data_IF_502376160471
#
_entry.id   IF_502376160471
#
_cell.length_a   1.000
_cell.length_b   1.000
_cell.length_c   1.000
_cell.angle_alpha   90.00
_cell.angle_beta   90.00
_cell.angle_gamma   90.00
#
_symmetry.space_group_name_H-M   'P 1'
#
loop_
_entity.id
_entity.type
_entity.pdbx_description
1 polymer ?
#
# COMPACT_ATOMS: atom_id res chain seq x y z
N UNK A 1 -10.67 -24.46 -6.56
CA UNK A 1 -9.20 -23.93 -5.63
C UNK A 1 -7.71 -23.87 -6.38
N UNK A 2 -7.03 -24.37 -7.40
CA UNK A 2 -6.00 -23.99 -8.24
C UNK A 2 -6.24 -22.95 -8.81
N UNK A 3 -7.18 -22.88 -9.88
CA UNK A 3 -7.27 -21.66 -10.55
C UNK A 3 -7.00 -19.91 -9.25
N UNK A 4 -8.32 -20.32 -8.02
CA UNK A 4 -8.67 -19.25 -7.49
C UNK A 4 -7.11 -18.87 -6.62
N UNK A 5 -6.26 -19.88 -6.08
CA UNK A 5 -5.36 -19.64 -5.50
C UNK A 5 -3.87 -18.71 -6.29
N UNK A 6 -3.97 -19.15 -7.69
CA UNK A 6 -3.38 -18.06 -8.49
C UNK A 6 -3.93 -17.16 -8.78
N UNK A 7 -4.89 -16.41 -8.96
CA UNK A 7 -5.26 -15.28 -8.78
C UNK A 7 -5.34 -14.77 -7.63
N UNK A 8 -5.61 -15.05 -6.14
CA UNK A 8 -5.23 -14.80 -5.25
C UNK A 8 -3.69 -14.16 -4.93
N UNK A 9 -2.79 -15.30 -5.09
CA UNK A 9 -1.37 -14.50 -5.69
C UNK A 9 -0.96 -13.37 -6.59
N UNK A 10 -1.36 -13.34 -7.71
CA UNK A 10 -1.85 -12.29 -8.60
C UNK A 10 -1.82 -10.41 -7.80
N UNK A 11 -3.36 -10.91 -6.77
CA UNK A 11 -3.74 -9.98 -6.29
C UNK A 11 -2.52 -9.58 -5.25
N UNK A 12 -2.00 -10.50 -4.42
CA UNK A 12 -1.02 -9.85 -3.47
C UNK A 12 0.04 -9.23 -3.95
N UNK A 13 0.76 -9.54 -5.35
CA UNK A 13 1.82 -9.62 -6.06
C UNK A 13 1.25 -7.58 -6.40
N UNK A 14 -0.05 -7.46 -6.89
CA UNK A 14 -0.41 -6.64 -7.53
C UNK A 14 -0.64 -5.35 -6.05
N UNK A 15 -0.77 -5.49 -5.19
CA UNK A 15 -1.34 -4.89 -4.42
C UNK A 15 0.46 -4.59 -3.22
N UNK A 16 1.40 -5.29 -2.88
CA UNK A 16 2.48 -5.26 -3.26
C UNK A 16 3.52 -4.31 -3.68
N UNK A 17 3.00 -4.32 -4.88
CA UNK A 17 3.74 -3.18 -5.77
C UNK A 17 3.25 -1.71 -5.73
N UNK A 18 1.50 -1.87 -5.87
CA UNK A 18 1.42 -0.13 -5.39
C UNK A 18 1.34 0.00 -4.08
N UNK A 19 1.87 -0.42 -3.16
CA UNK A 19 2.38 0.02 -1.95
C UNK A 19 3.79 0.78 -1.86
N UNK A 20 4.28 -0.42 -2.35
CA UNK A 20 6.11 0.13 -2.81
C UNK A 20 6.20 1.27 -3.90
N UNK A 21 5.14 1.52 -4.80
CA UNK A 21 5.08 2.66 -5.45
C UNK A 21 4.62 4.19 -4.45
N UNK A 22 3.60 3.97 -3.69
CA UNK A 22 3.32 4.71 -3.31
C UNK A 22 4.62 5.39 -1.75
N UNK A 23 4.90 3.97 -1.34
CA UNK A 23 6.08 4.62 -0.56
C UNK A 23 6.83 5.42 -0.67
N UNK A 24 7.68 4.75 -2.23
CA UNK A 24 8.69 5.30 -2.79
C UNK A 24 8.24 6.59 -2.82
N UNK A 25 6.64 6.90 -3.65
CA UNK A 25 6.70 8.46 -3.80
C UNK A 25 6.80 9.33 -2.35
N UNK A 26 6.22 8.75 -1.29
CA UNK A 26 6.03 9.37 -0.29
C UNK A 26 7.56 9.63 0.58
N UNK A 27 8.90 8.72 0.36
CA UNK A 27 9.82 8.68 0.90
C UNK A 27 10.63 9.74 0.06
N UNK A 28 10.94 10.24 -1.00
CA UNK A 28 11.62 10.50 -2.37
C UNK A 28 11.52 11.97 -2.34
N UNK A 29 10.16 11.85 -2.31
CA UNK A 29 9.90 13.66 -2.31
C UNK A 29 10.01 14.60 -1.12
N UNK A 30 10.86 15.74 -1.65
CA UNK A 30 11.22 16.94 -0.70
C UNK A 30 9.70 17.79 -0.37
N UNK A 31 8.44 18.08 -1.01
CA UNK A 31 7.66 18.80 -1.03
C UNK A 31 6.20 17.76 -1.14
N UNK A 32 5.48 17.91 -0.25
CA UNK A 32 4.23 17.41 -0.33
C UNK A 32 3.14 18.22 -1.38
N UNK A 33 1.96 17.85 -1.27
CA UNK A 33 0.55 18.36 -2.36
C UNK A 33 0.45 19.96 -1.55
N UNK A 34 0.42 20.03 -0.29
CA UNK A 34 0.06 21.34 0.34
C UNK A 34 1.47 22.33 0.48
N UNK A 35 2.40 21.89 0.10
CA UNK A 35 3.31 22.91 -0.56
C UNK A 35 4.12 22.75 1.23
N UNK A 36 4.16 21.54 1.76
CA UNK A 36 4.65 21.64 3.03
C UNK A 36 6.14 20.69 2.75
N UNK A 37 7.49 21.64 2.93
CA UNK A 37 8.66 20.84 3.07
C UNK A 37 8.88 19.64 3.53
N UNK A 38 9.47 18.18 3.28
CA UNK A 38 8.86 16.71 3.96
C UNK A 38 10.45 16.53 4.72
N UNK A 39 10.32 16.56 6.28
CA UNK A 39 10.98 15.93 7.14
C UNK A 39 10.94 14.48 7.28
N UNK A 40 12.32 13.62 7.87
CA UNK A 40 12.06 12.27 7.83
C UNK A 40 10.81 11.90 9.13
N UNK A 41 10.45 12.61 9.59
CA UNK A 41 9.03 12.36 10.81
C UNK A 41 7.86 12.44 10.15
N UNK A 42 7.73 13.74 9.50
CA UNK A 42 6.42 13.63 8.60
C UNK A 42 6.06 12.61 7.17
N UNK A 43 7.07 12.37 6.77
CA UNK A 43 7.58 11.48 5.67
C UNK A 43 6.68 10.06 6.72
N UNK A 44 7.38 9.11 7.72
CA UNK A 44 6.84 8.18 8.64
C UNK A 44 5.39 8.49 8.73
N UNK A 45 4.91 10.06 9.16
CA UNK A 45 3.41 9.78 9.27
C UNK A 45 2.87 9.22 7.84
N UNK A 46 2.69 9.61 6.79
CA UNK A 46 2.40 9.52 5.47
C UNK A 46 2.82 8.15 5.94
N UNK A 47 4.05 7.74 5.59
CA UNK A 47 4.21 6.10 5.68
C UNK A 47 3.43 5.41 6.22
N UNK A 48 2.82 5.57 7.91
CA UNK A 48 1.63 5.07 8.90
C UNK A 48 0.33 5.50 8.34
N UNK A 49 0.18 6.41 7.54
CA UNK A 49 -1.13 6.58 6.63
C UNK A 49 -1.14 5.70 5.87
N UNK A 50 -0.43 5.74 5.01
CA UNK A 50 -0.52 4.39 3.66
C UNK A 50 -0.17 2.87 4.31
N UNK A 51 0.34 2.78 4.98
CA UNK A 51 0.06 1.49 6.14
C UNK A 51 -1.49 0.94 6.54
N UNK A 52 -1.78 2.06 7.07
CA UNK A 52 -3.39 2.07 7.32
C UNK A 52 -4.38 1.83 6.08
N UNK A 53 -4.22 2.37 5.22
CA UNK A 53 -5.53 2.46 4.43
C UNK A 53 -4.73 1.07 3.56
N UNK A 54 -3.73 0.53 3.63
CA UNK A 54 -3.51 -0.40 2.74
C UNK A 54 -4.56 -2.21 3.63
N UNK A 55 -4.70 -1.40 4.52
CA UNK A 55 -5.65 -2.81 5.34
C UNK A 55 -6.66 -3.30 4.40
N UNK A 56 -7.35 -1.96 4.44
CA UNK A 56 -8.68 -2.29 4.12
C UNK A 56 -8.73 -3.52 2.30
N UNK A 57 -7.39 -3.15 1.09
CA UNK A 57 -7.46 -4.11 0.40
C UNK A 57 -7.02 -5.57 0.89
N UNK A 58 -6.19 -5.99 1.98
CA UNK A 58 -6.02 -6.65 2.79
C UNK A 58 -6.95 -7.22 3.26
N UNK A 59 -7.98 -6.88 3.60
CA UNK A 59 -9.36 -7.59 4.63
C UNK A 59 -10.24 -8.00 3.39
N UNK A 60 -10.55 -7.06 1.91
CA UNK A 60 -10.91 -7.80 1.20
C UNK A 60 -10.39 -8.96 0.22
N UNK A 61 -9.50 -9.23 1.01
CA UNK A 61 -8.05 -10.37 -0.10
C UNK A 61 -8.01 -11.47 0.59
N UNK A 62 -8.38 -11.24 2.40
CA UNK A 62 -8.76 -12.48 2.81
C UNK A 62 -10.50 -12.73 3.19
N UNK A 63 -11.08 -12.23 2.79
CA UNK A 63 -12.40 -12.45 2.40
C UNK A 63 -12.33 -13.24 1.17
N UNK A 64 -12.17 -12.86 0.43
CA UNK A 64 -11.96 -13.79 -0.82
C UNK A 64 -11.51 -14.98 -1.29
N UNK A 65 -10.47 -14.93 -0.39
CA UNK A 65 -9.96 -15.99 -0.40
C UNK A 65 -10.72 -17.27 0.18
N UNK A 66 -11.42 -17.05 1.73
CA UNK A 66 -12.47 -17.76 2.35
C UNK A 66 -13.33 -18.21 1.54
N UNK A 67 -14.09 -17.13 0.46
CA UNK A 67 -15.50 -17.28 -0.17
C UNK A 67 -14.95 -17.96 -1.17
#
# INVERSE_FOLDING_TARGET
MKKRWISWWFGNIFWIIVFGIWAAIIWLRDVDGAGVTQTPEIKSISLIVLLIAFIIPVFFQIIWLII
#
